data_IF_021611950494
#
_entry.id   IF_021611950494
#
_cell.length_a   1.000
_cell.length_b   1.000
_cell.length_c   1.000
_cell.angle_alpha   90.00
_cell.angle_beta   90.00
_cell.angle_gamma   90.00
#
_symmetry.space_group_name_H-M   'P 1'
#
loop_
_entity.id
_entity.type
_entity.pdbx_description
1 polymer ?
#
# COMPACT_ATOMS: atom_id res chain seq x y z
N UNK A 1 -23.81 7.77 3.73
CA UNK A 1 -23.11 8.49 4.96
C UNK A 1 -23.60 9.98 5.12
N UNK A 2 -24.05 10.35 6.16
CA UNK A 2 -24.55 11.28 6.61
C UNK A 2 -23.28 12.20 6.60
N UNK A 3 -23.19 13.37 6.16
CA UNK A 3 -22.05 14.72 6.44
C UNK A 3 -22.81 15.74 5.99
N UNK A 4 -22.31 16.95 7.10
CA UNK A 4 -22.41 18.35 7.00
C UNK A 4 -21.73 18.69 5.99
N UNK A 5 -22.04 20.24 5.69
CA UNK A 5 -21.49 20.97 4.51
C UNK A 5 -19.37 21.34 4.78
N UNK A 6 -19.49 21.47 6.22
CA UNK A 6 -18.52 21.29 6.69
C UNK A 6 -17.81 20.03 6.49
N UNK A 7 -18.00 19.24 6.96
CA UNK A 7 -17.67 17.66 7.27
C UNK A 7 -17.25 17.36 5.73
N UNK A 8 -18.22 17.90 4.61
CA UNK A 8 -17.62 17.45 3.13
C UNK A 8 -16.71 18.14 2.81
N UNK A 9 -16.13 19.43 3.11
CA UNK A 9 -15.50 19.88 2.87
C UNK A 9 -13.95 19.92 3.22
N UNK A 10 -14.05 19.29 4.86
CA UNK A 10 -13.07 18.66 5.63
C UNK A 10 -12.40 17.53 4.58
N UNK A 11 -13.14 16.52 4.63
CA UNK A 11 -12.99 15.39 4.23
C UNK A 11 -12.84 15.56 2.47
N UNK A 12 -13.28 16.29 1.90
CA UNK A 12 -12.42 16.55 0.47
C UNK A 12 -11.34 17.13 0.60
N UNK A 13 -11.16 18.04 1.29
CA UNK A 13 -9.77 18.20 1.21
C UNK A 13 -8.22 17.16 1.81
N UNK A 14 -8.98 16.55 2.62
CA UNK A 14 -7.96 15.15 3.46
C UNK A 14 -8.08 14.57 2.02
N UNK A 15 -9.03 14.28 1.05
CA UNK A 15 -8.54 13.25 -0.26
C UNK A 15 -7.26 13.45 -1.15
N UNK A 16 -7.26 14.94 -1.34
CA UNK A 16 -6.04 15.36 -1.55
C UNK A 16 -4.55 14.94 -0.85
N UNK A 17 -4.92 14.12 0.18
CA UNK A 17 -3.50 13.62 0.59
C UNK A 17 -4.00 11.88 0.74
N UNK A 18 -4.54 11.45 0.08
CA UNK A 18 -4.66 10.02 -0.01
C UNK A 18 -3.42 9.37 -1.46
N UNK A 19 -2.59 9.12 -0.87
CA UNK A 19 -1.41 7.98 -1.68
C UNK A 19 -1.97 7.49 -3.01
N UNK A 20 -1.69 7.47 -4.36
CA UNK A 20 -1.77 6.98 -5.30
C UNK A 20 -2.16 5.21 -5.30
N UNK A 21 -1.22 4.83 -4.32
CA UNK A 21 -1.51 2.83 -3.96
C UNK A 21 -1.92 3.22 -2.82
N UNK A 22 -2.93 1.91 -2.59
CA UNK A 22 -3.57 1.43 -1.68
C UNK A 22 -3.35 -0.29 -1.31
N UNK A 23 -3.20 -0.75 -0.18
CA UNK A 23 -2.98 -1.92 -0.07
C UNK A 23 -3.96 -2.89 0.71
N UNK A 24 -4.51 -3.92 0.61
CA UNK A 24 -5.25 -4.20 1.55
C UNK A 24 -4.62 -6.08 1.42
N UNK A 25 -5.02 -6.64 2.76
CA UNK A 25 -5.10 -8.20 2.83
C UNK A 25 -6.54 -8.69 3.02
N UNK A 26 -7.50 -9.14 2.61
CA UNK A 26 -8.56 -9.99 2.72
C UNK A 26 -8.41 -11.57 2.17
N UNK A 27 -9.79 -12.21 2.53
CA UNK A 27 -10.12 -13.59 2.56
C UNK A 27 -11.85 -13.40 2.20
N UNK A 28 -12.10 -14.34 1.61
CA UNK A 28 -13.85 -14.19 1.49
C UNK A 28 -14.64 -14.02 2.59
N UNK A 29 -14.31 -14.23 3.67
CA UNK A 29 -14.82 -14.67 4.89
C UNK A 29 -14.57 -13.03 5.49
N UNK A 30 -13.64 -11.88 5.00
CA UNK A 30 -13.71 -10.56 5.81
C UNK A 30 -14.84 -9.77 6.61
N UNK A 31 -14.47 -8.98 7.43
CA UNK A 31 -15.62 -8.48 7.95
C UNK A 31 -16.96 -9.48 8.01
N UNK A 32 -17.08 -10.29 7.72
CA UNK A 32 -18.51 -11.50 7.57
C UNK A 32 -19.08 -11.03 6.81
N UNK A 33 -18.31 -11.02 5.66
CA UNK A 33 -19.19 -10.70 4.60
C UNK A 33 -19.86 -11.99 3.90
N UNK A 34 -20.98 -11.73 2.85
CA UNK A 34 -21.32 -13.66 2.53
C UNK A 34 -20.27 -13.97 1.53
N UNK A 35 -19.32 -14.12 1.55
CA UNK A 35 -18.33 -14.67 0.75
C UNK A 35 -18.15 -14.03 -0.39
N UNK A 36 -18.35 -12.44 -0.77
CA UNK A 36 -18.18 -11.86 -1.94
C UNK A 36 -16.95 -11.11 -2.05
N UNK A 37 -15.93 -11.25 -1.46
CA UNK A 37 -14.87 -11.06 -1.77
C UNK A 37 -14.02 -11.79 -2.45
N UNK A 38 -13.60 -11.19 -3.38
CA UNK A 38 -12.41 -12.14 -4.20
C UNK A 38 -11.64 -11.29 -5.17
N UNK A 39 -11.10 -11.92 -6.54
CA UNK A 39 -10.56 -11.44 -7.04
C UNK A 39 -10.78 -10.28 -8.25
N UNK A 40 -11.98 -9.94 -8.13
CA UNK A 40 -13.15 -9.52 -9.32
C UNK A 40 -13.71 -8.51 -8.26
N UNK A 41 -13.64 -8.79 -6.62
CA UNK A 41 -14.81 -7.63 -6.47
C UNK A 41 -14.14 -7.66 -4.54
N UNK A 42 -14.53 -6.49 -4.02
CA UNK A 42 -14.14 -6.31 -2.49
C UNK A 42 -15.16 -5.42 -1.92
N UNK A 43 -15.68 -6.03 -1.25
CA UNK A 43 -17.45 -5.03 -0.86
C UNK A 43 -17.23 -5.15 0.90
N UNK A 44 -18.15 -3.94 1.40
CA UNK A 44 -17.80 -3.75 2.23
C UNK A 44 -18.87 -4.88 3.60
N UNK A 45 -19.06 -5.29 4.38
CA UNK A 45 -20.32 -5.52 5.59
C UNK A 45 -21.13 -5.52 5.65
N UNK A 46 -22.05 -4.59 5.46
CA UNK A 46 -22.70 -3.79 5.11
C UNK A 46 -23.67 -4.04 3.70
N UNK A 47 -24.48 -4.53 2.72
CA UNK A 47 -24.64 -4.74 1.73
C UNK A 47 -25.64 -3.34 1.55
N UNK A 48 -26.05 -2.43 2.16
CA UNK A 48 -27.46 -1.57 2.39
C UNK A 48 -26.33 0.00 1.96
N UNK A 49 -25.02 -0.31 1.65
CA UNK A 49 -24.21 0.81 1.07
C UNK A 49 -24.33 1.62 -0.07
N UNK A 50 -25.02 0.65 -1.06
CA UNK A 50 -25.44 1.45 -2.41
C UNK A 50 -26.82 2.15 -1.87
N UNK A 51 -27.06 2.60 -0.76
CA UNK A 51 -28.70 3.27 -0.29
C UNK A 51 -28.26 4.38 0.13
N UNK A 52 -28.27 5.46 -0.23
CA UNK A 52 -27.62 6.85 -0.01
C UNK A 52 -28.15 6.67 1.95
N UNK A 53 -27.38 6.53 2.68
CA UNK A 53 -27.53 6.21 4.24
C UNK A 53 -28.40 7.52 4.28
N UNK A 54 -29.66 6.76 4.75
CA UNK A 54 -30.84 7.39 5.61
C UNK A 54 -30.50 7.53 7.20
N UNK A 55 -29.19 7.34 7.51
CA UNK A 55 -28.80 7.72 9.14
C UNK A 55 -28.87 9.21 9.02
N UNK A 56 -28.79 9.53 10.50
CA UNK A 56 -28.32 10.80 10.97
C UNK A 56 -26.73 10.74 11.47
N UNK A 57 -26.58 11.92 11.60
CA UNK A 57 -24.96 12.29 12.42
C UNK A 57 -24.23 11.29 13.20
N UNK A 58 -25.67 10.93 14.39
CA UNK A 58 -25.19 10.22 15.43
C UNK A 58 -25.04 8.84 15.08
N UNK A 59 -25.70 8.10 14.02
CA UNK A 59 -25.04 6.59 13.45
C UNK A 59 -24.19 6.66 12.49
N UNK A 60 -23.43 7.86 11.77
CA UNK A 60 -22.95 7.72 10.78
C UNK A 60 -21.75 6.98 11.88
N UNK A 61 -21.31 8.26 12.44
CA UNK A 61 -20.61 8.77 13.72
C UNK A 61 -20.41 7.01 14.25
N UNK A 62 -21.23 6.68 15.30
CA UNK A 62 -21.15 5.49 15.86
C UNK A 62 -20.39 4.68 14.84
N UNK A 63 -20.94 4.24 13.29
CA UNK A 63 -20.44 3.29 12.24
C UNK A 63 -18.81 3.22 12.18
N UNK A 64 -18.49 4.51 11.90
CA UNK A 64 -17.18 5.01 11.38
C UNK A 64 -16.57 4.96 13.05
N UNK A 65 -16.67 5.03 14.27
CA UNK A 65 -16.18 4.76 15.21
C UNK A 65 -16.40 3.43 15.74
N UNK A 66 -17.10 2.50 15.34
CA UNK A 66 -16.62 1.12 15.20
C UNK A 66 -16.11 0.04 14.49
N UNK A 67 -15.97 0.83 13.63
CA UNK A 67 -15.39 0.36 12.47
C UNK A 67 -14.04 0.59 12.37
N UNK A 68 -13.43 1.70 13.21
CA UNK A 68 -12.07 1.83 13.29
C UNK A 68 -11.47 0.72 14.81
N UNK A 69 -12.77 0.96 15.33
CA UNK A 69 -12.20 0.28 16.97
C UNK A 69 -12.87 -1.69 16.18
N UNK A 70 -12.71 -1.65 15.44
CA UNK A 70 -12.51 -3.08 14.40
C UNK A 70 -13.44 -3.80 15.58
N UNK A 71 -14.73 -3.18 15.53
CA UNK A 71 -16.27 -3.85 16.18
C UNK A 71 -16.56 -4.66 15.09
N UNK A 72 -16.71 -6.09 14.60
CA UNK A 72 -17.20 -7.07 14.24
C UNK A 72 -19.00 -6.99 14.13
N UNK A 73 -19.05 -6.71 15.17
CA UNK A 73 -20.88 -6.67 15.71
C UNK A 73 -21.72 -5.64 15.31
N UNK A 74 -20.89 -4.96 14.37
CA UNK A 74 -21.49 -3.34 13.64
C UNK A 74 -21.01 -3.58 12.41
N UNK A 75 -21.91 -3.27 11.77
CA UNK A 75 -22.04 -3.48 10.11
C UNK A 75 -21.47 -2.10 9.60
N UNK A 76 -21.21 -1.86 8.53
CA UNK A 76 -19.93 -0.82 7.79
C UNK A 76 -20.14 -0.77 6.45
N UNK A 77 -20.04 0.16 6.14
CA UNK A 77 -20.32 0.92 4.49
C UNK A 77 -18.61 0.66 4.01
N UNK A 78 -18.03 0.31 4.98
CA UNK A 78 -15.97 0.84 4.48
C UNK A 78 -15.93 -0.47 4.47
N UNK A 79 -14.15 -0.49 3.50
CA UNK A 79 -13.63 -1.01 4.11
C UNK A 79 -12.04 -0.64 3.97
N UNK A 80 -11.48 -1.24 5.14
CA UNK A 80 -9.74 -1.04 5.43
C UNK A 80 -8.85 -0.91 4.51
N UNK A 81 -8.21 -0.15 3.87
CA UNK A 81 -6.74 -0.17 2.94
C UNK A 81 -5.68 0.93 4.15
N UNK A 82 -4.64 0.30 3.26
CA UNK A 82 -3.35 1.21 4.23
C UNK A 82 -2.34 1.80 2.90
N UNK A 83 -1.38 2.45 3.26
CA UNK A 83 -0.34 3.07 2.62
C UNK A 83 0.64 1.92 2.87
N UNK A 84 1.07 1.10 3.74
CA UNK A 84 1.76 -0.20 3.99
C UNK A 84 1.70 -1.26 3.42
N UNK A 85 2.55 -1.79 2.40
CA UNK A 85 2.14 -3.50 1.21
C UNK A 85 2.99 -4.22 3.16
N UNK A 86 3.57 -3.41 3.74
CA UNK A 86 4.01 -4.26 5.39
C UNK A 86 3.22 -4.53 6.08
N UNK A 87 2.27 -3.49 6.33
CA UNK A 87 0.73 -4.48 7.26
C UNK A 87 0.25 -4.65 6.44
N UNK A 88 -0.46 -4.62 5.13
CA UNK A 88 -1.02 -5.81 4.12
C UNK A 88 -0.20 -7.45 4.74
N UNK A 89 0.79 -7.20 4.13
CA UNK A 89 1.50 -8.53 4.24
C UNK A 89 1.32 -9.38 5.41
N UNK A 90 1.68 -8.73 6.64
CA UNK A 90 1.27 -9.05 8.05
C UNK A 90 -0.37 -9.22 8.34
N UNK A 91 -1.08 -8.38 7.86
CA UNK A 91 -2.34 -9.19 8.12
C UNK A 91 -2.89 -10.37 6.95
N UNK A 92 -2.19 -10.33 6.10
CA UNK A 92 -1.96 -11.65 5.39
C UNK A 92 -1.60 -13.09 6.34
N UNK A 93 -0.77 -12.66 6.75
CA UNK A 93 -0.04 -13.37 7.80
C UNK A 93 -0.52 -13.74 9.11
N UNK A 94 -1.66 -13.10 9.93
CA UNK A 94 -2.88 -12.92 10.48
C UNK A 94 -3.80 -13.67 10.30
N UNK A 95 -3.94 -13.63 8.87
CA UNK A 95 -4.95 -14.66 8.37
C UNK A 95 -4.92 -15.87 7.93
N UNK A 96 -3.63 -16.26 7.79
CA UNK A 96 -3.07 -17.75 7.69
C UNK A 96 -2.75 -18.41 8.77
N UNK A 97 -2.28 -17.45 9.96
CA UNK A 97 -2.08 -18.57 10.70
C UNK A 97 -2.67 -17.96 12.12
N UNK A 98 -3.48 -16.86 12.34
CA UNK A 98 -3.97 -17.18 13.72
C UNK A 98 -5.66 -17.26 13.08
N UNK A 99 -6.28 -17.38 11.83
CA UNK A 99 -7.16 -17.79 11.69
C UNK A 99 -7.47 -18.63 11.01
N UNK A 100 -6.01 -19.41 10.51
CA UNK A 100 -6.17 -20.30 9.79
C UNK A 100 -6.89 -20.52 8.75
N UNK A 101 -6.38 -19.55 7.62
CA UNK A 101 -7.42 -19.15 6.00
C UNK A 101 -6.25 -20.14 5.41
N UNK A 102 -6.65 -20.63 4.28
CA UNK A 102 -5.88 -21.63 3.66
C UNK A 102 -4.95 -20.36 2.59
N UNK A 103 -3.95 -20.60 2.45
CA UNK A 103 -2.87 -19.47 1.65
C UNK A 103 -3.32 -18.84 0.33
N UNK A 104 -4.46 -19.58 -0.33
CA UNK A 104 -4.62 -19.44 -1.96
C UNK A 104 -5.90 -19.16 -1.75
N UNK A 105 -6.55 -18.58 -0.44
CA UNK A 105 -7.98 -18.01 0.06
C UNK A 105 -7.60 -16.51 0.86
N UNK A 106 -6.03 -16.45 0.94
CA UNK A 106 -5.86 -15.35 1.54
C UNK A 106 -4.60 -14.36 0.61
N UNK A 107 -5.70 -12.99 0.30
CA UNK A 107 -5.12 -12.28 -0.80
C UNK A 107 -4.47 -10.92 -0.39
N UNK A 108 -3.68 -10.33 -1.01
CA UNK A 108 -2.95 -8.90 -1.18
C UNK A 108 -3.99 -8.23 -2.19
N UNK A 109 -4.50 -7.22 -1.94
CA UNK A 109 -4.95 -6.44 -3.32
C UNK A 109 -4.22 -5.07 -3.35
N UNK A 110 -3.78 -4.60 -4.62
CA UNK A 110 -3.36 -2.86 -4.63
C UNK A 110 -4.44 -1.91 -5.20
N UNK A 111 -4.77 -0.94 -4.93
CA UNK A 111 -5.78 0.03 -5.30
C UNK A 111 -4.84 0.94 -6.05
N UNK A 112 -5.59 1.28 -7.11
CA UNK A 112 -4.88 2.57 -7.99
C UNK A 112 -6.19 4.09 -7.45
N UNK A 113 -5.54 4.73 -6.09
CA UNK A 113 -6.71 5.96 -6.47
C UNK A 113 -6.39 6.96 -6.83
N UNK A 114 -5.93 7.00 -8.08
CA UNK A 114 -6.11 8.26 -9.22
C UNK A 114 -7.81 8.33 -9.23
N UNK A 115 -8.14 7.72 -9.58
CA UNK A 115 -9.95 7.81 -10.19
C UNK A 115 -10.36 8.14 -8.59
N UNK A 116 -10.55 9.73 -8.53
CA UNK A 116 -10.99 10.59 -7.89
C UNK A 116 -12.68 10.35 -7.44
N UNK A 117 -13.15 9.59 -8.13
CA UNK A 117 -14.26 9.31 -8.10
C UNK A 117 -14.60 8.29 -6.75
N UNK A 118 -13.39 7.46 -6.33
CA UNK A 118 -13.65 6.61 -5.16
C UNK A 118 -14.04 7.06 -4.43
N UNK A 119 -14.72 6.89 -3.34
CA UNK A 119 -14.78 8.25 -1.87
C UNK A 119 -14.00 6.82 -0.78
N UNK A 120 -12.61 7.83 -1.00
CA UNK A 120 -11.32 7.47 0.23
C UNK A 120 -11.44 8.38 0.99
N UNK A 121 -11.12 7.87 2.48
CA UNK A 121 -10.58 9.10 3.83
C UNK A 121 -9.19 8.47 4.20
N UNK A 122 -8.65 9.15 4.88
CA UNK A 122 -7.74 8.94 5.75
C UNK A 122 -8.78 8.46 7.05
N UNK A 123 -8.39 8.00 7.82
CA UNK A 123 -8.99 7.41 9.63
C UNK A 123 -9.17 8.28 10.06
N UNK A 124 -7.78 9.28 9.74
CA UNK A 124 -7.54 10.33 10.56
C UNK A 124 -8.63 11.52 10.56
N UNK A 125 -8.12 11.83 9.29
CA UNK A 125 -9.68 12.92 9.06
C UNK A 125 -11.18 12.57 9.11
N UNK A 126 -11.31 11.02 9.30
CA UNK A 126 -13.13 11.10 9.87
C UNK A 126 -12.90 10.79 11.27
N UNK A 127 -11.97 10.57 12.29
CA UNK A 127 -11.91 11.08 13.65
C UNK A 127 -11.96 12.20 13.61
N UNK A 128 -11.43 13.14 12.72
CA UNK A 128 -11.54 14.69 13.25
C UNK A 128 -12.70 15.33 12.72
N UNK A 129 -13.31 14.91 11.94
CA UNK A 129 -14.41 15.21 11.12
C UNK A 129 -15.51 14.86 11.66
N UNK A 130 -15.75 13.58 12.40
CA UNK A 130 -17.18 13.69 13.08
C UNK A 130 -16.60 13.62 14.73
N UNK A 131 -15.68 13.95 15.38
CA UNK A 131 -15.46 14.29 16.85
C UNK A 131 -15.53 13.13 17.29
N UNK A 132 -14.66 12.19 16.97
CA UNK A 132 -14.78 10.60 17.60
C UNK A 132 -13.33 11.15 18.45
N UNK A 133 -13.46 10.21 19.94
CA UNK A 133 -12.54 10.00 20.67
C UNK A 133 -11.29 9.47 20.50
N UNK A 134 -10.13 9.63 20.60
CA UNK A 134 -9.27 8.71 20.69
C UNK A 134 -9.28 8.29 21.65
N UNK A 135 -9.78 7.12 22.34
CA UNK A 135 -9.80 6.33 23.75
C UNK A 135 -8.23 5.45 23.84
N UNK A 136 -6.88 6.23 24.63
CA UNK A 136 -5.82 5.80 24.59
C UNK A 136 -5.81 4.48 24.98
N UNK A 137 -6.45 3.53 25.58
CA UNK A 137 -6.72 2.17 26.42
C UNK A 137 -7.16 1.56 25.13
N UNK A 138 -7.55 1.86 24.00
CA UNK A 138 -8.34 0.92 23.29
C UNK A 138 -8.58 1.27 22.31
N UNK A 139 -7.37 2.07 21.43
CA UNK A 139 -6.94 2.04 20.31
C UNK A 139 -5.83 1.25 20.26
N UNK A 140 -5.91 0.06 21.19
CA UNK A 140 -4.69 -1.19 20.94
C UNK A 140 -4.15 -1.81 19.69
N UNK A 141 -4.95 -1.41 18.69
CA UNK A 141 -4.52 -1.43 17.59
C UNK A 141 -3.96 -0.25 16.72
N UNK A 142 -3.32 0.22 16.72
CA UNK A 142 -2.73 1.36 16.81
C UNK A 142 -2.00 1.94 15.19
N UNK A 143 -3.15 1.01 14.41
CA UNK A 143 -3.18 0.47 12.89
C UNK A 143 -3.86 1.93 11.97
N UNK A 144 -4.61 2.85 12.49
CA UNK A 144 -4.98 4.14 12.14
C UNK A 144 -4.09 5.14 11.38
N UNK A 145 -3.03 5.17 11.40
CA UNK A 145 -1.60 5.74 11.13
C UNK A 145 -1.28 4.83 9.86
N UNK A 146 -1.68 5.12 8.08
CA UNK A 146 -1.38 4.31 7.19
C UNK A 146 -2.80 4.26 6.99
N UNK A 147 -3.96 3.85 7.72
CA UNK A 147 -5.37 3.39 7.64
C UNK A 147 -6.43 4.51 6.22
N UNK A 148 -6.69 3.53 5.64
CA UNK A 148 -7.76 4.65 4.90
C UNK A 148 -9.11 3.84 4.55
N UNK A 149 -10.08 4.22 4.63
CA UNK A 149 -11.42 3.56 4.56
C UNK A 149 -11.97 4.01 3.27
N UNK A 150 -12.09 2.90 2.00
CA UNK A 150 -12.93 2.87 0.76
C UNK A 150 -14.36 2.48 1.65
N UNK A 151 -15.06 3.73 1.13
CA UNK A 151 -17.05 3.11 1.33
C UNK A 151 -17.33 2.48 -0.05
N UNK A 152 -18.11 1.70 0.18
CA UNK A 152 -19.37 1.42 -0.52
C UNK A 152 -18.08 -0.11 -1.45
N UNK A 153 -18.73 -1.23 -2.24
CA UNK A 153 -17.73 -1.96 -3.24
C UNK A 153 -16.84 -1.45 -4.45
N UNK A 154 -15.85 -2.28 -4.32
CA UNK A 154 -14.70 -2.07 -5.51
C UNK A 154 -14.73 -2.93 -6.33
N UNK A 155 -15.20 -3.44 -7.72
CA UNK A 155 -15.04 -3.95 -8.74
C UNK A 155 -14.20 -3.96 -9.87
N UNK A 156 -13.60 -5.11 -10.39
CA UNK A 156 -12.58 -4.97 -11.52
C UNK A 156 -13.04 -3.93 -12.87
N UNK A 157 -14.62 -4.26 -12.88
CA UNK A 157 -15.73 -3.55 -13.47
C UNK A 157 -15.41 -1.49 -13.18
N UNK A 158 -15.54 -1.22 -12.36
CA UNK A 158 -16.08 -0.19 -12.07
C UNK A 158 -14.06 0.77 -11.07
N UNK A 159 -13.38 -0.14 -10.74
CA UNK A 159 -12.22 0.34 -10.68
C UNK A 159 -10.87 -0.45 -10.56
N UNK A 160 -9.47 0.45 -11.08
CA UNK A 160 -8.38 -0.16 -11.36
C UNK A 160 -7.60 -0.73 -10.14
N UNK A 161 -7.87 -1.94 -9.83
CA UNK A 161 -7.03 -2.98 -8.69
C UNK A 161 -6.57 -4.28 -8.89
N UNK A 162 -5.61 -4.75 -8.74
CA UNK A 162 -4.38 -5.93 -9.03
C UNK A 162 -4.81 -6.80 -7.46
N UNK A 163 -5.12 -7.97 -7.54
CA UNK A 163 -4.91 -8.80 -6.54
C UNK A 163 -3.95 -10.30 -6.78
N UNK A 164 -3.23 -10.42 -5.80
CA UNK A 164 -2.14 -11.45 -6.16
C UNK A 164 -2.96 -12.69 -4.89
N UNK A 165 -2.83 -14.00 -5.04
CA UNK A 165 -3.05 -14.55 -3.58
C UNK A 165 -1.60 -14.11 -2.77
N UNK A 166 -1.73 -14.88 -1.41
CA UNK A 166 -0.40 -15.18 -0.92
C UNK A 166 0.27 -16.56 -1.37
N UNK A 167 -0.60 -17.29 -1.72
CA UNK A 167 0.04 -18.88 -2.09
C UNK A 167 1.40 -18.36 -3.99
N UNK A 168 0.70 -18.01 -4.72
CA UNK A 168 1.25 -16.80 -6.13
C UNK A 168 2.83 -16.51 -5.51
N UNK A 169 2.52 -15.30 -4.42
CA UNK A 169 3.38 -14.39 -3.79
C UNK A 169 4.73 -15.43 -2.86
N UNK A 170 4.13 -16.52 -2.85
CA UNK A 170 4.85 -17.89 -2.10
C UNK A 170 5.74 -17.99 -3.03
N UNK A 171 5.16 -18.70 -3.85
CA UNK A 171 5.64 -19.53 -5.25
C UNK A 171 6.55 -18.58 -6.15
N UNK A 172 6.53 -17.03 -5.87
CA UNK A 172 7.36 -16.22 -6.79
C UNK A 172 8.78 -16.05 -5.54
N UNK A 173 8.80 -16.20 -4.41
CA UNK A 173 9.68 -16.39 -3.87
C UNK A 173 9.74 -15.18 -2.35
N UNK A 174 8.56 -14.66 -2.36
CA UNK A 174 7.69 -13.75 -0.77
C UNK A 174 8.77 -14.05 0.19
N UNK A 175 9.22 -15.43 0.46
CA UNK A 175 9.82 -15.66 2.09
C UNK A 175 11.44 -15.64 1.92
N UNK A 176 11.65 -15.32 0.69
CA UNK A 176 13.15 -15.45 0.60
C UNK A 176 13.61 -13.87 0.14
N UNK A 177 12.60 -13.06 -0.22
CA UNK A 177 12.71 -11.25 0.05
C UNK A 177 12.39 -11.12 1.11
N UNK A 178 11.88 -11.51 2.41
CA UNK A 178 11.28 -10.84 3.40
C UNK A 178 11.33 -12.18 4.37
N UNK A 179 12.70 -12.95 4.61
CA UNK A 179 12.33 -13.88 5.75
C UNK A 179 11.98 -13.63 7.15
N UNK A 180 12.18 -12.12 7.85
CA UNK A 180 12.26 -11.84 8.84
C UNK A 180 10.73 -11.43 8.92
N UNK A 181 9.09 -11.85 7.96
CA UNK A 181 8.38 -11.83 8.29
C UNK A 181 7.40 -13.35 8.55
N UNK A 182 8.51 -14.35 8.07
CA UNK A 182 8.18 -15.47 7.90
C UNK A 182 9.33 -16.44 9.07
N UNK A 183 9.37 -15.78 9.66
CA UNK A 183 10.47 -16.07 10.91
C UNK A 183 9.82 -17.74 11.74
N UNK A 184 10.34 -17.68 13.04
CA UNK A 184 9.36 -18.97 14.09
C UNK A 184 8.27 -18.85 13.23
N UNK A 185 7.47 -20.08 14.21
CA UNK A 185 6.59 -20.00 14.33
C UNK A 185 5.08 -19.01 15.26
N UNK A 186 5.97 -19.16 16.40
CA UNK A 186 5.64 -17.92 17.26
C UNK A 186 5.15 -16.25 16.53
N UNK A 187 6.77 -16.22 15.68
CA UNK A 187 6.39 -14.66 15.58
C UNK A 187 5.03 -14.90 13.75
N UNK A 188 4.68 -15.69 13.51
CA UNK A 188 3.64 -15.68 12.58
C UNK A 188 2.65 -16.05 13.08
N UNK A 189 2.17 -16.53 14.46
CA UNK A 189 0.85 -16.44 15.21
C UNK A 189 0.98 -15.41 15.97
N UNK A 190 1.59 -13.91 15.68
CA UNK A 190 1.58 -13.15 16.51
C UNK A 190 -0.09 -12.43 15.81
N UNK A 191 -1.38 -12.43 17.07
CA UNK A 191 -2.17 -11.85 17.21
C UNK A 191 -2.07 -10.49 17.43
N UNK A 192 -1.14 -9.71 17.96
CA UNK A 192 -0.92 -8.30 18.09
C UNK A 192 -0.82 -7.57 16.72
N UNK A 193 -1.54 -7.44 15.76
CA UNK A 193 -1.19 -6.98 14.63
C UNK A 193 -0.48 -5.57 14.56
N UNK A 194 -0.80 -4.67 15.51
CA UNK A 194 0.17 -3.01 15.69
C UNK A 194 1.19 -3.10 16.23
N UNK A 195 1.69 -4.53 16.95
CA UNK A 195 2.89 -4.53 17.46
C UNK A 195 3.63 -5.09 16.57
N UNK A 196 3.41 -5.95 15.60
CA UNK A 196 3.83 -7.24 15.10
C UNK A 196 4.66 -5.98 13.74
N UNK A 197 3.73 -5.57 13.31
CA UNK A 197 3.84 -4.19 12.58
C UNK A 197 5.17 -3.23 13.22
N UNK A 198 4.85 -2.74 13.95
CA UNK A 198 6.12 -1.70 14.85
C UNK A 198 7.25 -2.32 14.91
N UNK A 199 7.36 -3.76 15.19
CA UNK A 199 8.47 -4.17 15.47
C UNK A 199 9.17 -4.82 14.22
N UNK A 200 8.56 -4.99 12.93
CA UNK A 200 9.21 -5.25 11.63
C UNK A 200 9.46 -3.79 11.30
N UNK A 201 9.08 -2.64 11.23
CA UNK A 201 9.20 -1.21 11.09
C UNK A 201 10.84 -1.53 11.44
N UNK A 202 10.82 -1.49 13.02
CA UNK A 202 11.88 -1.23 13.99
C UNK A 202 13.21 -2.06 12.89
N UNK A 203 12.78 -3.25 12.68
CA UNK A 203 13.89 -4.23 12.45
C UNK A 203 14.44 -3.93 10.80
N UNK A 204 13.36 -3.62 9.95
CA UNK A 204 13.79 -3.29 8.67
C UNK A 204 13.67 -1.97 8.15
N UNK A 205 12.83 -0.99 8.72
CA UNK A 205 12.94 0.21 7.66
C UNK A 205 13.52 1.33 8.38
N UNK A 206 13.45 1.57 10.14
CA UNK A 206 13.93 2.52 11.05
C UNK A 206 15.24 3.08 10.52
N UNK A 207 15.23 4.02 10.82
CA UNK A 207 17.11 4.84 11.14
C UNK A 207 18.08 3.69 11.66
N UNK A 208 17.73 3.34 12.72
CA UNK A 208 18.19 2.27 13.65
C UNK A 208 18.65 0.92 13.16
N UNK A 209 18.03 0.43 12.12
CA UNK A 209 17.87 -0.69 11.38
C UNK A 209 18.85 -0.82 10.54
N UNK A 210 19.85 -1.78 10.80
CA UNK A 210 21.33 -2.60 9.99
C UNK A 210 20.78 -2.60 8.77
N UNK A 211 21.58 -1.58 7.81
CA UNK A 211 20.92 -1.78 6.35
C UNK A 211 21.49 -3.44 5.52
N UNK A 212 20.70 -3.95 4.81
CA UNK A 212 21.36 -4.60 4.29
C UNK A 212 22.44 -4.20 2.40
N UNK A 213 23.16 -5.18 2.02
CA UNK A 213 23.60 -4.52 0.76
C UNK A 213 22.02 -4.92 -0.33
N UNK A 214 22.40 -4.20 -1.11
CA UNK A 214 21.22 -4.17 -1.88
C UNK A 214 21.83 -5.26 -3.18
N UNK A 215 21.39 -6.37 -3.84
CA UNK A 215 21.77 -7.10 -4.81
C UNK A 215 20.54 -7.26 -6.03
N UNK A 216 21.47 -7.65 -6.97
CA UNK A 216 20.56 -7.55 -8.49
C UNK A 216 19.37 -8.88 -8.03
N UNK A 217 20.20 -10.10 -7.45
CA UNK A 217 18.74 -10.60 -6.84
C UNK A 217 17.80 -10.61 -6.01
N UNK A 218 17.56 -9.57 -5.27
CA UNK A 218 16.38 -8.73 -4.47
C UNK A 218 15.89 -7.64 -5.65
N UNK A 219 16.28 -7.39 -6.64
CA UNK A 219 15.50 -6.32 -7.21
C UNK A 219 14.88 -7.31 -8.83
N UNK A 220 15.71 -8.41 -8.54
CA UNK A 220 14.87 -9.47 -9.55
C UNK A 220 13.74 -9.67 -9.10
N UNK A 221 13.67 -10.14 -7.72
CA UNK A 221 12.51 -11.07 -6.92
C UNK A 221 11.97 -9.86 -6.70
N UNK A 222 11.86 -8.61 -6.62
CA UNK A 222 11.14 -7.46 -6.49
C UNK A 222 10.09 -7.19 -7.54
N UNK A 223 10.64 -7.24 -8.50
CA UNK A 223 10.10 -7.16 -10.33
C UNK A 223 9.31 -8.78 -10.25
N UNK A 224 9.91 -9.70 -9.91
CA UNK A 224 9.13 -10.66 -10.22
C UNK A 224 7.71 -10.99 -9.52
N UNK A 225 7.80 -10.49 -8.29
CA UNK A 225 6.77 -9.98 -7.16
C UNK A 225 5.87 -9.61 -7.85
N UNK A 226 5.95 -7.87 -7.66
CA UNK A 226 5.58 -7.33 -8.75
C UNK A 226 4.63 -7.91 -9.95
N UNK A 227 4.67 -8.70 -10.56
CA UNK A 227 4.41 -9.47 -11.94
C UNK A 227 3.49 -10.32 -11.34
N UNK A 228 2.79 -10.50 -10.26
CA UNK A 228 1.77 -10.86 -9.55
C UNK A 228 0.42 -10.26 -9.39
N UNK A 229 1.09 -9.46 -10.18
CA UNK A 229 -0.08 -7.74 -10.07
C UNK A 229 -0.29 -7.24 -11.54
N UNK A 230 0.59 -8.04 -12.53
CA UNK A 230 0.02 -7.72 -13.68
C UNK A 230 -1.15 -7.43 -14.19
N UNK A 231 -1.56 -7.34 -15.29
CA UNK A 231 -2.78 -7.20 -16.10
C UNK A 231 -2.43 -8.75 -17.29
N UNK A 232 -3.45 -9.36 -17.61
CA UNK A 232 -3.11 -9.97 -18.90
C UNK A 232 -2.93 -9.18 -20.13
N UNK A 233 -1.63 -9.15 -20.24
CA UNK A 233 -0.82 -8.66 -21.54
C UNK A 233 0.08 -7.62 -21.88
N UNK A 234 0.61 -6.62 -20.07
CA UNK A 234 1.14 -5.41 -20.45
C UNK A 234 1.85 -5.59 -19.31
N UNK A 235 3.22 -4.84 -18.87
CA UNK A 235 3.94 -4.61 -18.08
C UNK A 235 2.76 -3.00 -17.06
N UNK A 236 2.00 -3.21 -16.45
CA UNK A 236 0.86 -2.47 -15.51
C UNK A 236 2.19 -1.40 -14.82
N UNK A 237 1.57 -0.21 -14.16
CA UNK A 237 1.90 0.74 -13.39
C UNK A 237 1.89 -0.38 -12.00
N UNK A 238 0.98 -1.31 -11.84
CA UNK A 238 1.06 -1.80 -10.38
C UNK A 238 2.34 -3.09 -10.29
N UNK A 239 2.88 -3.61 -11.48
CA UNK A 239 4.05 -3.79 -10.98
C UNK A 239 5.58 -3.07 -10.80
N UNK A 240 5.35 -2.39 -10.99
CA UNK A 240 6.34 -1.06 -10.66
C UNK A 240 6.16 -0.94 -9.18
N UNK A 241 4.55 -0.56 -9.46
CA UNK A 241 4.42 -0.04 -7.47
C UNK A 241 4.50 -0.61 -6.75
N UNK A 242 3.99 -2.27 -6.83
CA UNK A 242 4.36 -3.09 -5.92
C UNK A 242 6.08 -3.87 -5.60
N UNK A 243 6.59 -3.59 -6.60
CA UNK A 243 8.71 -3.91 -6.72
C UNK A 243 9.24 -2.98 -5.64
N UNK A 244 8.60 -1.08 -6.11
CA UNK A 244 8.92 -0.10 -5.97
C UNK A 244 8.79 -0.40 -4.33
N UNK A 245 7.86 -0.53 -3.47
CA UNK A 245 6.99 -0.83 -2.74
C UNK A 245 7.87 -1.94 -1.65
N UNK A 246 7.68 -3.45 -2.32
CA UNK A 246 8.82 -4.18 -2.02
C UNK A 246 10.15 -3.74 -1.17
N UNK A 247 10.99 -3.43 -2.32
CA UNK A 247 12.12 -2.67 -2.00
C UNK A 247 12.60 -1.64 -0.80
N UNK A 248 11.10 -0.69 -0.87
CA UNK A 248 11.15 0.38 0.03
C UNK A 248 10.97 -0.08 1.45
N UNK A 249 10.39 -1.64 1.90
CA UNK A 249 10.24 -1.99 3.05
C UNK A 249 11.48 -2.34 4.02
N UNK A 250 12.39 -2.28 3.35
CA UNK A 250 13.70 -2.46 3.75
C UNK A 250 14.50 -1.76 3.86
N UNK A 251 15.72 -0.90 4.66
CA UNK A 251 17.11 -0.18 4.47
C UNK A 251 17.97 -1.10 3.90
N UNK A 252 18.05 -0.58 2.66
CA UNK A 252 18.99 -0.95 1.90
C UNK A 252 20.11 0.21 2.21
N UNK A 253 21.87 -0.51 2.09
CA UNK A 253 22.73 0.17 1.87
C UNK A 253 22.93 1.09 1.18
N UNK A 254 22.82 2.63 1.56
CA UNK A 254 23.38 3.93 0.34
C UNK A 254 22.26 4.14 -0.31
N UNK A 255 21.10 3.50 -0.15
CA UNK A 255 19.73 4.01 -1.26
C UNK A 255 19.40 4.80 -0.78
N UNK A 256 19.05 5.22 0.23
CA UNK A 256 18.07 6.13 1.02
C UNK A 256 19.26 7.27 1.43
N UNK A 257 20.87 7.21 1.47
CA UNK A 257 21.64 8.10 1.85
C UNK A 257 21.30 9.35 1.36
N UNK A 258 21.17 10.54 1.28
CA UNK A 258 21.57 11.40 0.78
C UNK A 258 22.66 12.28 0.36
N UNK A 259 22.56 12.11 -0.91
CA UNK A 259 24.55 12.17 -1.50
C UNK A 259 25.19 11.39 -1.79
N UNK A 260 24.89 10.20 -1.48
CA UNK A 260 25.70 9.29 -1.32
C UNK A 260 26.10 8.50 -2.93
N UNK A 261 27.05 8.41 -3.47
CA UNK A 261 27.53 8.26 -5.09
C UNK A 261 26.94 6.75 -5.37
N UNK A 262 27.06 5.81 -4.01
CA UNK A 262 26.20 4.78 -4.80
C UNK A 262 24.98 4.56 -4.74
N UNK A 263 24.50 5.09 -4.23
CA UNK A 263 22.55 5.45 -4.70
C UNK A 263 22.34 5.90 -5.83
N UNK A 264 23.15 6.38 -6.71
CA UNK A 264 22.71 6.51 -8.21
C UNK A 264 22.37 5.50 -9.08
N UNK A 265 23.91 4.69 -8.81
CA UNK A 265 24.23 3.26 -9.28
C UNK A 265 23.26 2.15 -8.98
N UNK A 266 22.64 1.94 -7.72
CA UNK A 266 21.54 1.44 -7.37
C UNK A 266 20.46 1.74 -7.69
N UNK A 267 19.87 3.09 -7.84
CA UNK A 267 18.94 3.40 -8.95
C UNK A 267 18.84 2.98 -10.68
N UNK A 268 19.60 3.56 -10.87
CA UNK A 268 19.88 2.91 -12.72
C UNK A 268 19.66 1.46 -12.47
N UNK A 269 20.42 0.70 -11.75
CA UNK A 269 20.12 -0.95 -11.63
C UNK A 269 18.98 -1.36 -11.38
N UNK A 270 18.27 -0.36 -10.64
CA UNK A 270 16.73 -0.66 -9.92
C UNK A 270 15.75 -0.04 -11.66
N UNK A 271 16.05 0.99 -12.02
CA UNK A 271 15.46 1.11 -13.15
C UNK A 271 15.83 0.45 -14.66
N UNK A 272 17.13 -0.55 -14.56
CA UNK A 272 17.49 -1.27 -15.69
C UNK A 272 16.10 -2.66 -15.54
N UNK A 273 16.23 -2.81 -14.04
CA UNK A 273 15.15 -3.92 -13.86
C UNK A 273 13.93 -3.42 -14.66
N UNK A 274 13.11 -2.84 -14.11
CA UNK A 274 11.85 -2.57 -14.00
C UNK A 274 11.62 -1.37 -15.17
N UNK A 275 12.86 -2.16 -16.77
CA UNK A 275 12.31 -1.13 -17.49
C UNK A 275 11.45 -1.63 -18.66
N UNK A 276 10.57 -0.74 -19.37
CA UNK A 276 9.26 -1.27 -19.63
C UNK A 276 8.63 -1.64 -19.17
N UNK A 277 8.55 -1.62 -17.57
CA UNK A 277 7.33 -1.06 -17.06
C UNK A 277 6.51 0.19 -16.98
N UNK A 278 5.17 0.52 -16.70
CA UNK A 278 4.55 1.89 -16.71
C UNK A 278 5.29 2.36 -15.05
N UNK A 279 5.28 3.61 -15.14
CA UNK A 279 5.61 4.03 -13.53
C UNK A 279 4.44 5.66 -13.90
N UNK A 280 3.90 5.34 -13.29
CA UNK A 280 2.83 6.90 -13.01
C UNK A 280 3.62 7.85 -12.56
N UNK A 281 2.90 9.00 -13.33
CA UNK A 281 3.62 10.58 -13.40
C UNK A 281 3.30 11.37 -11.90
N UNK A 282 2.42 10.65 -11.14
CA UNK A 282 1.73 11.44 -9.66
C UNK A 282 1.77 9.98 -8.85
N UNK A 283 1.86 10.88 -7.75
CA UNK A 283 2.19 9.76 -6.48
C UNK A 283 1.10 10.09 -5.52
N UNK A 284 -0.05 10.68 -5.82
CA UNK A 284 -0.74 11.01 -4.86
C UNK A 284 -0.71 12.25 -3.60
N UNK A 285 -1.54 11.84 -2.49
CA UNK A 285 -1.68 12.92 -1.49
C UNK A 285 -0.38 12.34 -0.28
N UNK A 286 0.44 13.22 0.57
CA UNK A 286 0.74 12.62 1.53
C UNK A 286 -0.31 12.85 2.74
N UNK A 287 0.45 11.95 3.60
CA UNK A 287 -0.01 11.65 4.79
C UNK A 287 0.42 12.34 5.79
N UNK A 288 -0.58 13.67 6.04
CA UNK A 288 -0.38 14.62 7.11
C UNK A 288 -0.03 13.90 9.05
N UNK A 289 0.99 13.71 9.45
CA UNK A 289 1.45 13.65 10.71
C UNK A 289 1.25 14.35 11.57
N UNK A 290 1.49 15.74 11.27
CA UNK A 290 1.57 17.04 12.41
C UNK A 290 0.35 16.53 13.40
N UNK A 291 1.16 16.63 14.55
CA UNK A 291 0.36 16.73 16.27
C UNK A 291 0.15 15.40 16.81
N UNK A 292 0.60 14.62 15.96
CA UNK A 292 1.16 13.20 16.48
C UNK A 292 1.79 12.87 17.55
N UNK A 293 1.06 12.67 19.21
CA UNK A 293 1.79 12.40 20.25
C UNK A 293 3.11 11.37 19.90
N UNK A 294 4.07 11.63 20.49
CA UNK A 294 5.06 11.00 20.70
C UNK A 294 5.01 9.55 20.52
N UNK A 295 4.47 9.17 21.25
CA UNK A 295 3.80 7.66 21.64
C UNK A 295 3.61 7.07 20.34
N UNK A 296 2.99 7.60 19.27
CA UNK A 296 2.76 7.14 18.62
C UNK A 296 3.67 7.14 17.10
N UNK A 297 5.05 7.76 17.01
CA UNK A 297 6.09 7.91 16.39
C UNK A 297 6.37 6.59 15.85
N UNK A 298 6.33 5.72 16.70
CA UNK A 298 6.71 4.86 16.48
C UNK A 298 5.82 3.62 15.55
N UNK A 299 4.77 4.07 14.97
CA UNK A 299 3.75 3.33 14.33
C UNK A 299 3.52 4.11 12.74
N UNK A 300 3.94 5.08 13.09
CA UNK A 300 4.37 6.15 11.42
C UNK A 300 4.46 5.00 10.08
N UNK A 301 4.13 4.86 9.21
CA UNK A 301 4.80 4.24 7.72
C UNK A 301 5.56 4.50 7.26
N UNK A 302 7.19 4.05 7.99
CA UNK A 302 8.09 4.45 7.46
C UNK A 302 8.10 4.27 5.80
N UNK A 303 8.05 2.49 6.03
CA UNK A 303 8.43 2.29 4.39
C UNK A 303 7.26 2.65 3.19
N UNK A 304 6.24 3.71 3.65
CA UNK A 304 5.45 4.27 2.81
C UNK A 304 5.87 5.49 2.02
N UNK A 305 6.96 6.24 3.24
CA UNK A 305 7.82 7.29 3.15
C UNK A 305 8.61 6.99 2.04
N UNK A 306 9.52 6.05 2.43
CA UNK A 306 10.59 5.29 1.57
C UNK A 306 10.24 4.86 0.18
N UNK A 307 8.89 4.68 0.07
CA UNK A 307 8.43 4.37 -1.04
C UNK A 307 8.29 5.48 -2.05
N UNK A 308 7.81 6.07 -1.55
CA UNK A 308 7.48 7.24 -2.01
C UNK A 308 8.60 7.78 -2.72
N UNK A 309 9.86 8.10 -1.61
CA UNK A 309 11.06 8.83 -2.34
C UNK A 309 11.58 7.80 -3.17
N UNK A 310 11.79 6.81 -3.06
CA UNK A 310 12.26 5.91 -3.91
C UNK A 310 11.65 6.26 -5.52
N UNK A 311 10.08 6.09 -5.52
CA UNK A 311 9.67 5.82 -5.94
C UNK A 311 10.19 7.75 -7.17
N UNK A 312 10.18 8.89 -6.31
CA UNK A 312 10.25 10.13 -6.85
C UNK A 312 12.18 10.11 -7.52
N UNK A 313 12.93 9.37 -7.05
CA UNK A 313 14.32 9.45 -7.55
C UNK A 313 14.19 8.80 -8.93
N UNK A 314 13.22 7.23 -8.95
CA UNK A 314 13.45 6.28 -10.11
C UNK A 314 12.60 6.96 -11.48
N UNK A 315 11.82 7.93 -10.92
CA UNK A 315 11.12 8.74 -12.19
C UNK A 315 12.12 9.89 -12.49
N UNK A 316 12.58 10.10 -11.83
CA UNK A 316 13.57 11.66 -11.78
C UNK A 316 14.82 11.26 -13.22
N UNK A 317 15.03 9.90 -12.96
CA UNK A 317 16.02 9.07 -13.82
C UNK A 317 15.42 8.53 -14.66
N UNK A 318 14.35 8.90 -15.47
CA UNK A 318 13.85 8.12 -16.49
C UNK A 318 14.35 9.12 -17.49
N UNK A 319 14.52 8.81 -18.59
CA UNK A 319 15.13 9.26 -19.89
C UNK A 319 14.10 10.03 -20.17
N UNK A 320 14.14 11.58 -20.11
CA UNK A 320 12.64 11.92 -20.88
C UNK A 320 12.56 12.01 -22.30
N UNK A 321 11.46 11.95 -23.01
CA UNK A 321 11.38 11.84 -24.46
C UNK A 321 12.17 12.64 -24.98
N UNK A 322 13.09 13.58 -24.93
CA UNK A 322 13.97 14.59 -25.35
C UNK A 322 15.35 13.79 -25.30
N UNK A 323 15.82 12.98 -24.14
CA UNK A 323 17.03 12.24 -23.98
C UNK A 323 16.68 11.20 -25.16
N UNK A 324 15.86 10.47 -25.20
CA UNK A 324 15.52 9.54 -26.32
C UNK A 324 15.54 10.10 -27.70
N UNK A 325 14.96 11.13 -27.98
CA UNK A 325 15.12 12.00 -29.23
C UNK A 325 16.73 11.96 -29.69
N UNK A 326 17.32 12.39 -28.63
CA UNK A 326 18.69 12.93 -28.53
C UNK A 326 19.57 11.82 -29.05
N UNK A 327 19.64 10.88 -28.37
CA UNK A 327 20.09 9.62 -28.19
C UNK A 327 19.61 8.56 -29.55
N UNK A 328 18.50 8.63 -29.78
CA UNK A 328 17.96 8.26 -31.51
C UNK A 328 18.45 9.26 -32.90
N UNK A 329 18.85 10.63 -32.56
CA UNK A 329 19.35 11.00 -33.31
C UNK A 329 21.36 10.70 -33.82
N UNK A 330 21.92 9.97 -32.22
CA UNK A 330 23.10 10.29 -32.03
C UNK A 330 23.45 8.96 -32.97
N UNK A 331 22.00 7.85 -32.21
CA UNK A 331 22.38 6.53 -33.44
C UNK A 331 22.23 6.65 -34.99
N UNK A 332 21.98 7.48 -35.28
CA UNK A 332 21.41 7.75 -36.70
C UNK A 332 22.67 8.20 -37.65
N UNK A 333 23.05 8.95 -36.94
CA UNK A 333 24.37 9.80 -37.05
C UNK A 333 25.37 9.03 -37.66
N UNK A 334 25.77 7.80 -36.21
CA UNK A 334 26.47 6.64 -36.16
C UNK A 334 26.08 5.62 -37.03
N UNK A 335 25.40 5.32 -37.78
CA UNK A 335 24.80 4.50 -38.66
C UNK A 335 25.19 4.81 -40.03
N UNK A 336 24.88 6.40 -40.27
CA UNK A 336 25.19 6.83 -41.36
C UNK A 336 26.90 7.14 -41.90
N UNK A 337 28.00 7.42 -40.41
CA UNK A 337 29.47 7.01 -40.44
C UNK A 337 29.90 5.75 -40.61
N UNK A 338 29.45 4.93 -40.46
CA UNK A 338 29.78 3.44 -40.79
C UNK A 338 29.43 2.55 -42.22
N UNK A 339 29.34 3.72 -43.31
CA UNK A 339 28.57 3.31 -44.26
C UNK A 339 29.02 3.57 -45.33
N UNK A 340 30.57 4.53 -44.97
CA UNK A 340 31.37 4.73 -46.26
C UNK A 340 32.69 4.31 -45.39
#
# INVERSE_FOLDING_TARGET
MYMTEKQCKDLNEARLRVPRYLFRAFSASSRGSLEANNALSIVPDDPDWLYQASGDEKSTRLMIEKHLMWDTTHRSEFTSWTSSLLCALRHAMRKLYYWSEHESRVFIAVLDTSNFAIPVWTATALFDAYGIRRLERKLERHYYLGEYLVRGGISSANTDFRVASLQELRMEGLHEFLPELFGSQHERERGDLACAIRDDRDRLCRPGAVPKTLKRSHIRLSAQLGGCFAAQGRGSAFVSAVAVALLAMRKWAHLFEADHPAKVELEDKICEYLQGLEFPETFGGEENFSGLANAHERYKPQEAVQFRELWQNLHARRPTENDLIVEVSRMSVRSASSAD
#
